data_IF_213887970949
#
_entry.id   IF_213887970949
#
_cell.length_a   1.000
_cell.length_b   1.000
_cell.length_c   1.000
_cell.angle_alpha   90.00
_cell.angle_beta   90.00
_cell.angle_gamma   90.00
#
_symmetry.space_group_name_H-M   'P 1'
#
loop_
_entity.id
_entity.type
_entity.pdbx_description
1 polymer ?
#
# COMPACT_ATOMS: atom_id res chain seq x y z
N UNK A 1 8.33 11.05 11.99
CA UNK A 1 7.81 9.84 10.71
C UNK A 1 8.00 8.42 11.28
N UNK A 2 6.89 7.66 11.75
CA UNK A 2 7.44 6.26 12.01
C UNK A 2 6.86 5.26 11.02
N UNK A 3 7.51 4.73 10.75
CA UNK A 3 7.99 3.78 9.60
C UNK A 3 6.86 2.94 9.38
N UNK A 4 5.67 2.95 9.87
CA UNK A 4 4.38 1.85 9.57
C UNK A 4 3.82 1.99 8.28
N UNK A 5 4.75 2.28 7.18
CA UNK A 5 3.85 2.77 5.98
C UNK A 5 3.58 1.14 5.15
N UNK A 6 4.10 0.38 5.51
CA UNK A 6 3.80 -1.01 4.74
C UNK A 6 2.52 -1.35 5.18
N UNK A 7 2.17 -1.29 6.42
CA UNK A 7 1.03 -1.76 7.11
C UNK A 7 0.20 -0.73 6.50
N UNK A 8 -0.31 0.51 6.27
CA UNK A 8 -0.92 1.13 5.64
C UNK A 8 -1.06 0.54 4.29
N UNK A 9 0.12 0.54 3.24
CA UNK A 9 -0.20 -0.20 2.10
C UNK A 9 -0.82 -1.46 1.78
N UNK A 10 -0.30 -2.62 2.63
CA UNK A 10 -1.07 -3.64 2.99
C UNK A 10 -2.59 -3.85 3.53
N UNK A 11 -3.16 -2.54 4.30
CA UNK A 11 -4.13 -2.78 4.66
C UNK A 11 -5.13 -1.90 3.79
N UNK A 12 -4.79 -1.03 2.38
CA UNK A 12 -5.68 -0.16 1.39
C UNK A 12 -5.67 -1.27 0.74
N UNK A 13 -4.65 -1.94 0.30
CA UNK A 13 -4.61 -2.68 -0.84
C UNK A 13 -6.07 -4.10 -0.33
N UNK A 14 -5.70 -4.53 0.96
CA UNK A 14 -7.06 -5.49 1.59
C UNK A 14 -8.34 -5.06 1.42
N UNK A 15 -8.43 -3.43 1.62
CA UNK A 15 -10.03 -3.06 1.89
C UNK A 15 -10.55 -2.93 0.78
N UNK A 16 -9.53 -2.68 -0.64
CA UNK A 16 -10.32 -2.83 -1.94
C UNK A 16 -10.44 -4.17 -2.73
N UNK A 17 -9.75 -5.19 -2.27
CA UNK A 17 -9.85 -6.29 -2.61
C UNK A 17 -11.44 -6.62 -2.14
N UNK A 18 -11.65 -6.63 -0.25
CA UNK A 18 -12.54 -7.25 0.36
C UNK A 18 -13.56 -6.53 -0.28
N UNK A 19 -13.81 -4.89 -0.85
CA UNK A 19 -14.80 -4.18 -1.58
C UNK A 19 -15.32 -5.07 -2.91
N UNK A 20 -13.98 -4.91 -3.60
CA UNK A 20 -14.33 -5.86 -5.21
C UNK A 20 -15.57 -7.22 -4.56
N UNK A 21 -14.95 -8.32 -4.25
CA UNK A 21 -14.83 -9.66 -3.87
C UNK A 21 -16.10 -9.34 -3.17
N UNK A 22 -16.17 -9.00 -2.08
CA UNK A 22 -17.42 -9.50 -0.70
C UNK A 22 -18.16 -8.23 -0.75
N UNK A 23 -18.27 -6.73 -1.86
CA UNK A 23 -19.01 -6.02 -1.66
C UNK A 23 -19.34 -4.73 -0.70
N UNK A 24 -18.32 -5.40 0.60
CA UNK A 24 -17.95 -5.01 2.32
C UNK A 24 -16.81 -3.62 1.91
N UNK A 25 -16.79 -2.40 1.91
CA UNK A 25 -15.70 -1.71 1.81
C UNK A 25 -15.93 -1.50 3.72
N UNK A 26 -14.98 -1.72 4.71
CA UNK A 26 -14.48 -2.07 5.75
C UNK A 26 -13.12 -1.44 6.28
N UNK A 27 -13.09 -0.31 6.96
CA UNK A 27 -11.39 0.29 7.81
C UNK A 27 -10.93 -1.15 8.45
N UNK A 28 -9.89 -1.24 8.23
CA UNK A 28 -9.30 -2.67 8.50
C UNK A 28 -7.75 -2.04 9.62
N UNK A 29 -7.78 -2.36 10.56
CA UNK A 29 -6.84 -1.59 11.69
C UNK A 29 -5.35 -2.48 11.03
N UNK A 30 -4.58 -0.78 10.57
CA UNK A 30 -2.92 -1.14 10.41
C UNK A 30 -2.40 -1.36 11.57
N UNK A 31 -2.97 -1.51 13.04
CA UNK A 31 -1.99 -0.90 14.17
C UNK A 31 -1.97 -2.80 14.69
N UNK A 32 -3.04 -3.92 13.76
CA UNK A 32 -2.91 -4.85 13.89
C UNK A 32 -1.88 -5.65 13.66
N UNK A 33 -1.39 -5.27 12.58
CA UNK A 33 -0.05 -5.31 11.99
C UNK A 33 1.05 -4.63 12.43
N UNK A 34 1.36 -3.76 12.99
CA UNK A 34 1.97 -2.53 13.56
C UNK A 34 2.77 -3.92 14.84
N UNK A 35 1.38 -3.97 15.40
CA UNK A 35 2.06 -4.70 16.99
C UNK A 35 2.13 -6.20 16.64
N UNK A 36 0.90 -7.06 16.03
CA UNK A 36 1.24 -8.39 16.32
C UNK A 36 2.25 -9.05 14.89
N UNK A 37 2.17 -8.46 13.88
CA UNK A 37 3.29 -8.69 12.59
C UNK A 37 5.19 -8.34 12.86
N UNK A 38 5.38 -8.89 14.02
CA UNK A 38 6.57 -8.05 14.46
C UNK A 38 7.77 -9.53 14.22
N UNK A 39 7.32 -10.97 13.59
CA UNK A 39 7.96 -11.92 13.65
C UNK A 39 8.50 -11.84 11.82
N UNK A 40 10.37 -11.38 12.53
CA UNK A 40 10.97 -11.80 11.47
C UNK A 40 11.87 -10.20 10.55
N UNK A 41 10.94 -9.67 9.98
CA UNK A 41 11.48 -8.50 8.94
C UNK A 41 11.26 -7.44 9.54
N UNK A 42 9.47 -7.71 9.55
CA UNK A 42 8.58 -6.66 9.99
C UNK A 42 8.90 -6.32 11.49
N UNK A 43 8.79 -5.08 11.64
CA UNK A 43 9.62 -4.33 13.18
C UNK A 43 8.62 -2.98 13.97
N UNK A 44 7.54 -3.18 13.62
CA UNK A 44 6.38 -2.61 13.90
C UNK A 44 6.38 -0.97 12.95
N UNK A 45 6.63 0.23 13.47
CA UNK A 45 7.51 1.23 13.28
C UNK A 45 8.30 1.45 13.07
N UNK A 46 9.51 0.67 13.05
CA UNK A 46 10.79 0.70 12.42
C UNK A 46 11.10 -0.12 11.05
N UNK A 47 10.18 -0.12 10.57
CA UNK A 47 9.63 -0.58 8.80
C UNK A 47 9.42 -2.42 8.73
N UNK A 48 9.23 -2.52 7.49
CA UNK A 48 8.27 -3.64 7.16
C UNK A 48 7.62 -3.79 5.75
N UNK A 49 7.62 -4.67 5.23
CA UNK A 49 7.08 -5.07 3.64
C UNK A 49 5.73 -5.97 3.76
N UNK A 50 5.40 -5.07 2.86
CA UNK A 50 3.47 -5.53 2.48
C UNK A 50 3.69 -6.72 2.50
N UNK A 51 4.58 -7.98 1.55
CA UNK A 51 4.15 -9.18 1.71
C UNK A 51 4.14 -9.90 2.71
N UNK A 52 4.51 -9.82 3.60
CA UNK A 52 4.88 -10.47 4.94
C UNK A 52 3.86 -9.71 5.73
N UNK A 53 3.40 -8.50 5.92
CA UNK A 53 1.74 -8.14 6.04
C UNK A 53 0.58 -9.18 5.62
N UNK A 54 0.61 -9.54 4.39
CA UNK A 54 -0.07 -10.26 3.79
C UNK A 54 -0.26 -11.94 3.90
N UNK A 55 0.69 -12.45 4.00
CA UNK A 55 1.46 -13.57 4.84
C UNK A 55 0.92 -14.33 6.08
N UNK A 56 1.18 -12.61 7.11
CA UNK A 56 0.87 -12.27 8.29
C UNK A 56 -0.95 -12.82 8.29
N UNK A 57 -1.62 -11.82 7.80
CA UNK A 57 -3.05 -11.78 7.04
C UNK A 57 -3.74 -13.34 6.78
N UNK A 58 -2.95 -13.84 6.31
CA UNK A 58 -3.31 -15.10 5.31
C UNK A 58 -3.06 -16.47 6.41
N UNK A 59 -1.68 -16.09 7.01
CA UNK A 59 -1.94 -17.13 8.67
C UNK A 59 -2.57 -16.62 9.50
N UNK A 60 -3.25 -15.62 9.83
CA UNK A 60 -4.17 -16.06 10.74
C UNK A 60 -5.32 -15.35 10.59
N UNK A 61 -5.85 -15.41 9.36
CA UNK A 61 -7.01 -15.88 8.91
C UNK A 61 -7.86 -14.65 8.43
N UNK A 62 -7.30 -13.44 8.59
CA UNK A 62 -8.13 -12.05 8.64
C UNK A 62 -7.17 -11.36 9.52
N UNK A 63 -8.33 -10.12 9.52
CA UNK A 63 -7.53 -8.88 9.86
C UNK A 63 -8.86 -7.90 10.91
N UNK A 64 -8.72 -7.40 11.83
CA UNK A 64 -9.43 -6.62 12.61
C UNK A 64 -9.89 -5.50 12.05
N UNK A 65 -11.35 -4.97 12.57
CA UNK A 65 -11.80 -3.42 11.83
C UNK A 65 -10.84 -2.85 13.03
N UNK A 66 -10.19 -0.75 12.27
CA UNK A 66 -9.97 -0.03 12.84
C UNK A 66 -10.66 0.49 14.31
N UNK A 67 -12.55 0.21 14.13
CA UNK A 67 -12.83 0.14 14.70
C UNK A 67 -12.57 -0.41 16.52
N UNK A 68 -12.00 -1.79 15.82
CA UNK A 68 -11.59 -2.86 17.46
C UNK A 68 -10.32 -2.80 18.06
N UNK A 69 -9.24 -2.55 16.21
CA UNK A 69 -8.28 -2.34 16.89
C UNK A 69 -7.73 -0.99 16.44
N UNK A 70 -7.78 0.40 17.28
CA UNK A 70 -7.14 1.67 16.37
C UNK A 70 -5.96 2.03 16.05
N UNK A 71 -6.16 2.65 15.37
CA UNK A 71 -3.90 3.21 15.36
C UNK A 71 -3.64 4.13 16.40
N UNK A 72 -2.39 3.85 16.74
CA UNK A 72 -1.85 4.70 18.13
C UNK A 72 -0.55 5.41 17.64
N UNK A 73 -0.36 5.17 16.32
CA UNK A 73 0.63 5.32 15.58
C UNK A 73 1.88 5.01 16.54
N UNK A 74 2.28 4.21 17.02
CA UNK A 74 3.28 3.79 17.67
C UNK A 74 3.38 2.13 18.02
N UNK A 75 4.69 1.32 18.14
CA UNK A 75 4.73 0.43 18.28
C UNK A 75 3.73 -0.11 20.12
N UNK A 76 2.86 -1.22 20.14
CA UNK A 76 2.30 -1.79 21.06
C UNK A 76 2.57 -3.09 20.93
N UNK A 77 1.85 -3.81 21.99
CA UNK A 77 1.75 -5.29 22.16
C UNK A 77 0.54 -5.99 21.67
N UNK A 78 0.65 -7.20 20.91
CA UNK A 78 -0.31 -7.54 20.52
C UNK A 78 -1.33 -7.88 20.87
N UNK A 79 -2.45 -7.43 20.81
CA UNK A 79 -3.91 -7.32 21.32
C UNK A 79 -4.44 -9.11 21.17
N UNK A 80 -4.08 -9.86 21.10
CA UNK A 80 -4.71 -10.94 20.89
C UNK A 80 -6.47 -10.99 21.04
N UNK A 81 -6.72 -10.57 22.05
CA UNK A 81 -8.16 -9.99 22.34
C UNK A 81 -8.97 -9.66 21.08
N UNK A 82 -8.70 -8.20 20.81
CA UNK A 82 -8.40 -7.04 19.81
C UNK A 82 -8.90 -8.30 18.26
N UNK A 83 -7.60 -8.73 18.24
CA UNK A 83 -7.27 -9.47 16.78
C UNK A 83 -8.60 -10.82 16.80
N UNK A 84 -8.95 -11.37 17.58
CA UNK A 84 -9.26 -12.66 18.13
C UNK A 84 -10.78 -12.37 16.50
N UNK A 85 -11.39 -11.74 16.45
CA UNK A 85 -12.37 -10.84 15.19
C UNK A 85 -12.37 -10.31 14.31
N UNK A 86 -11.53 -10.76 12.93
CA UNK A 86 -11.19 -10.35 11.92
C UNK A 86 -12.65 -9.96 11.03
N UNK A 87 -12.32 -8.64 10.60
CA UNK A 87 -13.80 -8.18 9.78
C UNK A 87 -13.33 -8.59 8.17
N UNK A 88 -11.90 -8.70 7.60
CA UNK A 88 -11.93 -9.27 6.12
C UNK A 88 -11.29 -10.58 6.74
N UNK A 89 -10.65 -10.96 5.27
CA UNK A 89 -9.98 -12.48 5.22
C UNK A 89 -9.14 -12.54 3.55
N UNK A 90 -7.78 -12.52 3.42
CA UNK A 90 -7.92 -12.65 2.35
C UNK A 90 -7.35 -14.13 2.54
N UNK A 91 -6.85 -14.65 1.10
CA UNK A 91 -6.28 -16.39 1.10
C UNK A 91 -5.08 -16.43 0.52
N UNK A 92 -3.92 -14.80 0.40
CA UNK A 92 -2.85 -15.47 -0.31
C UNK A 92 -2.32 -13.68 -0.87
N UNK A 93 -1.26 -13.42 -1.17
CA UNK A 93 -0.43 -12.67 -2.24
C UNK A 93 -0.33 -12.75 -3.43
N UNK A 94 -0.19 -12.21 -4.05
CA UNK A 94 0.77 -12.23 -5.38
C UNK A 94 1.70 -10.83 -5.91
N UNK A 95 2.75 -11.47 -6.45
CA UNK A 95 3.83 -10.04 -6.61
C UNK A 95 3.40 -10.01 -8.45
N UNK A 96 3.43 -8.89 -8.83
CA UNK A 96 3.81 -8.53 -10.10
C UNK A 96 4.95 -8.36 -10.39
N UNK A 97 5.51 -8.58 -11.39
CA UNK A 97 6.70 -9.07 -12.01
C UNK A 97 7.66 -7.74 -11.97
N UNK A 98 8.64 -7.94 -11.41
CA UNK A 98 9.45 -6.80 -11.04
C UNK A 98 9.93 -5.79 -12.45
N UNK A 99 9.84 -4.49 -12.65
CA UNK A 99 10.21 -3.53 -13.19
C UNK A 99 9.27 -3.64 -14.72
N UNK A 100 8.48 -3.92 -14.54
CA UNK A 100 7.06 -4.14 -15.48
C UNK A 100 5.87 -3.20 -15.31
N UNK A 101 5.89 -2.29 -15.66
CA UNK A 101 4.77 -1.18 -15.42
C UNK A 101 3.27 -1.98 -16.45
N UNK A 102 3.88 -2.51 -17.52
CA UNK A 102 2.80 -3.07 -18.63
C UNK A 102 1.89 -3.95 -17.08
N UNK A 103 2.74 -5.20 -16.56
CA UNK A 103 2.50 -5.90 -15.95
C UNK A 103 1.47 -5.53 -14.28
N UNK A 104 2.05 -4.09 -13.96
CA UNK A 104 1.37 -3.60 -12.80
C UNK A 104 0.39 -3.12 -13.59
N UNK A 105 -0.10 -2.45 -14.91
CA UNK A 105 -1.08 -1.96 -15.13
C UNK A 105 -2.08 -2.76 -15.40
N UNK A 106 -2.04 -4.16 -15.23
CA UNK A 106 -2.87 -5.43 -15.39
C UNK A 106 -3.37 -5.44 -14.12
N UNK A 107 -2.28 -5.86 -13.43
CA UNK A 107 -3.05 -5.77 -12.21
C UNK A 107 -3.82 -4.56 -11.27
N UNK A 108 -3.41 -3.46 -11.40
CA UNK A 108 -4.13 -2.12 -11.11
C UNK A 108 -5.55 -2.19 -12.02
N UNK A 109 -5.23 -2.54 -13.02
CA UNK A 109 -6.88 -2.60 -13.62
C UNK A 109 -8.37 -3.49 -12.62
N UNK A 110 -7.58 -4.27 -12.24
CA UNK A 110 -8.56 -5.56 -11.47
C UNK A 110 -8.38 -4.93 -10.02
N UNK A 111 -7.63 -4.43 -9.32
CA UNK A 111 -7.86 -3.87 -7.40
C UNK A 111 -6.56 -3.16 -7.38
N UNK A 112 -6.63 -2.64 -6.53
CA UNK A 112 -5.32 -1.77 -5.67
C UNK A 112 -3.94 -2.58 -5.42
N UNK A 113 -2.74 -1.57 -5.39
CA UNK A 113 -1.76 -2.91 -5.48
C UNK A 113 -1.28 -2.10 -4.45
N UNK A 114 -0.26 -2.87 -3.82
CA UNK A 114 0.72 -2.43 -2.67
C UNK A 114 1.94 -2.14 -3.30
N UNK A 115 3.28 -1.19 -3.31
CA UNK A 115 3.71 -0.90 -3.69
C UNK A 115 5.38 0.29 -3.05
N UNK A 116 6.21 -0.28 -3.04
CA UNK A 116 7.26 0.40 -2.69
C UNK A 116 7.88 1.61 -3.38
N UNK A 117 8.24 2.82 -3.00
CA UNK A 117 9.03 3.58 -3.77
C UNK A 117 10.03 4.25 -2.99
N UNK A 118 11.27 5.10 -3.76
CA UNK A 118 11.53 6.25 -3.13
C UNK A 118 10.76 7.87 -2.74
N UNK A 119 10.64 7.96 -2.12
CA UNK A 119 9.82 8.97 -1.32
C UNK A 119 11.05 10.26 -0.64
N UNK A 120 12.32 10.00 -0.47
CA UNK A 120 13.12 10.39 0.28
C UNK A 120 13.27 12.24 -0.01
N UNK A 121 13.13 12.14 -1.75
CA UNK A 121 13.35 13.33 -2.43
C UNK A 121 12.31 14.73 -2.06
N UNK A 122 12.79 15.83 -1.85
CA UNK A 122 12.62 16.77 -1.63
C UNK A 122 11.37 17.22 -2.71
N UNK A 123 11.32 17.02 -3.75
CA UNK A 123 10.06 17.23 -4.24
C UNK A 123 9.04 16.44 -4.44
N UNK A 124 9.18 15.30 -3.89
CA UNK A 124 8.44 14.11 -3.51
C UNK A 124 7.55 14.67 -2.25
N UNK A 125 8.44 15.00 -0.90
CA UNK A 125 8.35 15.23 0.30
C UNK A 125 7.16 16.45 0.07
N UNK A 126 7.40 17.52 -0.61
CA UNK A 126 6.54 18.93 -0.41
C UNK A 126 5.56 19.25 -2.06
N UNK A 127 5.16 17.92 -2.20
CA UNK A 127 4.02 17.58 -3.64
C UNK A 127 2.85 18.13 -3.24
N UNK A 128 2.09 18.86 -3.67
CA UNK A 128 0.85 19.70 -3.36
C UNK A 128 -0.26 19.74 -4.63
N UNK A 129 0.28 18.48 -5.94
CA UNK A 129 -0.85 18.79 -6.87
C UNK A 129 0.33 18.62 -8.52
N UNK A 130 -0.80 18.07 -9.07
CA UNK A 130 -0.10 18.05 -10.60
C UNK A 130 -0.02 16.75 -11.30
N UNK A 131 0.63 15.91 -12.04
CA UNK A 131 1.53 15.05 -12.65
C UNK A 131 2.76 15.15 -12.01
N UNK A 132 3.51 14.05 -10.61
CA UNK A 132 4.79 14.65 -10.07
C UNK A 132 5.50 13.74 -11.47
N UNK A 133 6.29 14.70 -12.10
CA UNK A 133 7.71 14.42 -12.92
C UNK A 133 8.64 14.71 -12.42
N UNK A 134 8.62 14.86 -11.09
CA UNK A 134 10.27 15.42 -9.86
C UNK A 134 11.23 14.29 -10.30
N UNK A 135 12.46 14.23 -9.68
CA UNK A 135 13.60 13.82 -9.36
C UNK A 135 13.53 12.93 -8.21
N UNK A 136 13.50 11.70 -7.99
CA UNK A 136 13.24 10.27 -7.34
C UNK A 136 14.37 9.44 -7.82
N UNK A 137 15.05 8.61 -7.12
CA UNK A 137 15.84 8.04 -6.78
C UNK A 137 15.51 6.42 -6.98
N UNK A 138 15.78 5.22 -6.50
CA UNK A 138 15.34 3.66 -6.56
C UNK A 138 15.72 2.81 -5.35
N UNK A 139 16.14 4.01 -4.25
CA UNK A 139 16.29 3.53 -2.67
C UNK A 139 15.00 3.67 -2.06
N UNK A 140 14.53 2.46 -2.28
CA UNK A 140 12.96 2.14 -1.66
C UNK A 140 12.72 2.75 -0.09
N UNK A 141 12.07 3.52 0.05
CA UNK A 141 12.28 4.14 1.54
C UNK A 141 10.55 4.26 2.02
N UNK A 142 10.18 3.75 1.02
CA UNK A 142 8.03 3.85 1.40
C UNK A 142 7.48 3.34 0.72
N UNK A 143 6.37 2.83 1.75
CA UNK A 143 4.91 1.79 0.86
C UNK A 143 3.77 2.60 0.51
N UNK A 144 3.25 2.82 -0.45
CA UNK A 144 2.17 3.51 -0.73
C UNK A 144 1.39 3.03 -1.52
N UNK A 145 -0.31 2.68 -1.96
CA UNK A 145 -0.77 1.98 -2.94
C UNK A 145 -1.47 2.15 -4.00
N UNK A 146 -1.44 1.54 -5.12
CA UNK A 146 -1.63 2.47 -6.14
C UNK A 146 -3.40 1.81 -6.36
N UNK A 147 -4.13 3.20 -6.38
CA UNK A 147 -5.65 2.74 -6.31
C UNK A 147 -6.12 3.36 -8.14
N UNK A 148 -5.18 3.36 -8.75
CA UNK A 148 -5.69 3.92 -10.37
C UNK A 148 -4.78 3.99 -11.78
N UNK A 149 -4.95 4.47 -12.62
CA UNK A 149 -4.36 5.22 -13.65
C UNK A 149 -5.15 6.07 -14.28
N UNK A 150 -4.63 7.00 -15.16
CA UNK A 150 -5.10 7.82 -16.24
C UNK A 150 -3.94 8.70 -17.13
N UNK A 151 -4.40 9.51 -17.49
CA UNK A 151 -4.32 10.42 -18.47
C UNK A 151 -4.83 11.60 -18.42
N UNK A 152 -3.85 12.67 -17.99
CA UNK A 152 -4.46 13.72 -18.34
C UNK A 152 -4.72 14.30 -19.69
N UNK A 153 -5.68 15.81 -20.16
CA UNK A 153 -5.99 16.07 -21.41
C UNK A 153 -5.02 16.23 -22.33
N UNK A 154 -3.86 16.46 -22.04
CA UNK A 154 -2.13 16.56 -22.74
C UNK A 154 -2.00 15.38 -23.12
N UNK A 155 -2.05 14.64 -22.53
CA UNK A 155 -1.78 13.23 -22.72
C UNK A 155 -0.74 12.52 -21.69
N UNK A 156 -0.34 13.39 -20.87
CA UNK A 156 0.59 12.82 -19.29
C UNK A 156 -0.14 11.82 -18.79
N UNK A 157 0.42 10.41 -18.84
CA UNK A 157 -0.04 9.16 -17.90
C UNK A 157 0.92 9.44 -16.69
N UNK A 158 -0.26 9.07 -15.72
CA UNK A 158 0.02 8.75 -14.64
C UNK A 158 -0.44 7.63 -13.71
N UNK A 159 -0.24 7.19 -12.80
CA UNK A 159 -0.51 6.16 -12.02
C UNK A 159 -0.95 7.37 -10.80
N UNK A 160 -2.14 6.90 -10.10
CA UNK A 160 -2.85 7.26 -8.95
C UNK A 160 -2.82 6.93 -7.67
N UNK A 161 -1.79 7.24 -6.56
CA UNK A 161 -1.62 6.51 -5.47
C UNK A 161 -2.04 7.10 -4.29
N UNK A 162 -2.46 6.17 -3.61
CA UNK A 162 -3.43 6.85 -2.27
C UNK A 162 -1.79 6.89 -1.28
N UNK A 163 -1.51 8.08 -0.24
CA UNK A 163 -0.01 7.71 0.62
C UNK A 163 -1.04 7.96 2.28
N UNK A 164 -0.18 7.58 3.18
CA UNK A 164 -0.46 7.99 4.48
C UNK A 164 0.18 8.85 5.11
N UNK A 165 0.12 9.63 4.43
CA UNK A 165 0.97 11.51 5.24
C UNK A 165 -0.44 11.96 5.43
N UNK A 166 -1.54 12.06 5.60
CA UNK A 166 -3.09 12.85 5.82
C UNK A 166 -3.32 13.46 4.75
N UNK A 167 -4.48 14.02 4.74
CA UNK A 167 -5.14 15.05 3.92
C UNK A 167 -4.73 16.29 3.21
N UNK A 168 -3.67 16.55 3.98
CA UNK A 168 -3.38 17.85 3.74
C UNK A 168 -1.86 17.90 2.96
N UNK A 169 -1.29 17.03 2.88
CA UNK A 169 -0.44 16.53 1.66
C UNK A 169 -0.52 16.24 0.44
N UNK A 170 -0.33 16.67 -0.89
CA UNK A 170 -0.75 16.64 -2.36
C UNK A 170 -1.82 16.60 -2.29
N UNK A 171 -2.91 15.66 -3.07
CA UNK A 171 -4.02 16.15 -3.66
C UNK A 171 -4.98 14.96 -2.48
N UNK A 172 -5.18 15.94 -1.50
CA UNK A 172 -6.14 15.25 -0.48
C UNK A 172 -5.39 14.01 0.12
N UNK A 173 -4.07 13.91 -0.06
CA UNK A 173 -3.35 12.76 0.30
C UNK A 173 -3.19 11.29 -0.64
N UNK A 174 -3.47 11.73 -1.75
CA UNK A 174 -2.84 11.02 -2.82
C UNK A 174 -1.92 12.10 -3.94
N UNK A 175 -1.31 11.17 -4.87
CA UNK A 175 -0.19 11.83 -5.75
C UNK A 175 -0.17 11.26 -7.25
N UNK A 176 -0.53 11.87 -7.72
CA UNK A 176 -0.09 11.31 -9.17
C UNK A 176 0.99 11.14 -9.74
N UNK A 177 1.86 9.77 -9.74
CA UNK A 177 3.23 10.01 -10.13
C UNK A 177 3.18 9.85 -12.17
N UNK A 178 4.36 9.82 -12.68
CA UNK A 178 4.23 9.90 -14.16
C UNK A 178 4.31 8.62 -14.45
N UNK A 179 3.50 8.04 -15.08
CA UNK A 179 3.34 6.43 -15.70
C UNK A 179 4.15 6.51 -17.28
N UNK A 180 4.50 5.17 -17.57
CA UNK A 180 5.54 4.51 -18.62
C UNK A 180 6.77 5.45 -18.96
N UNK A 181 7.30 6.06 -17.95
CA UNK A 181 9.07 6.20 -17.29
C UNK A 181 10.16 6.09 -18.28
N UNK A 182 10.64 6.15 -18.85
CA UNK A 182 11.69 5.96 -19.57
C UNK A 182 12.99 4.27 -19.00
N UNK A 183 12.71 4.98 -17.60
CA UNK A 183 12.92 4.14 -16.28
C UNK A 183 12.33 2.59 -16.58
N UNK A 184 13.12 1.17 -16.59
CA UNK A 184 12.39 -0.28 -16.19
C UNK A 184 11.98 -0.15 -14.84
N UNK A 185 12.41 0.65 -14.22
CA UNK A 185 11.87 0.56 -12.36
C UNK A 185 10.66 1.47 -12.38
N UNK A 186 10.19 2.30 -13.08
CA UNK A 186 9.38 3.49 -13.06
C UNK A 186 9.99 4.31 -12.44
N UNK A 187 9.05 5.60 -12.63
CA UNK A 187 9.37 6.84 -11.48
C UNK A 187 9.52 6.67 -10.09
N UNK A 188 10.46 6.98 -9.46
CA UNK A 188 10.95 6.68 -8.16
C UNK A 188 10.80 4.95 -8.11
N UNK A 189 10.82 4.01 -8.80
CA UNK A 189 11.06 2.53 -8.42
C UNK A 189 9.85 2.15 -7.99
N UNK A 190 8.50 2.50 -8.69
CA UNK A 190 7.54 2.04 -8.57
C UNK A 190 6.79 0.69 -9.20
N UNK A 191 8.10 0.54 -9.94
CA UNK A 191 7.48 -1.21 -10.93
C UNK A 191 8.49 -2.29 -10.33
N UNK A 192 9.28 -1.51 -9.17
CA UNK A 192 10.28 -2.61 -8.52
C UNK A 192 9.75 -3.41 -7.22
N UNK A 193 8.82 -3.35 -6.76
CA UNK A 193 8.21 -4.40 -5.43
C UNK A 193 6.53 -4.40 -5.50
N UNK A 194 6.09 -4.53 -6.36
CA UNK A 194 4.52 -4.20 -6.26
C UNK A 194 4.23 -5.60 -6.14
N UNK A 195 2.87 -5.69 -5.10
CA UNK A 195 2.34 -7.36 -4.47
C UNK A 195 0.59 -6.46 -4.42
N UNK A 196 0.22 -7.63 -4.33
CA UNK A 196 -1.18 -7.77 -4.07
C UNK A 196 -2.09 -9.27 -3.68
N UNK A 197 -2.85 -8.48 -2.25
CA UNK A 197 -3.40 -9.30 -1.42
C UNK A 197 -4.52 -10.21 -2.49
N UNK A 198 -4.88 -11.98 -2.35
CA UNK A 198 -6.06 -12.33 -3.43
C UNK A 198 -7.00 -13.17 -2.26
N UNK A 199 -8.00 -12.70 -2.78
CA UNK A 199 -9.35 -13.80 -1.95
C UNK A 199 -10.03 -14.74 -2.78
N UNK A 200 -9.91 -16.30 -2.44
CA UNK A 200 -10.40 -17.37 -2.94
C UNK A 200 -11.92 -16.81 -2.93
N UNK A 201 -12.75 -16.63 -4.70
CA UNK A 201 -13.45 -17.11 -4.84
C UNK A 201 -14.36 -17.85 -4.03
N UNK A 202 -15.67 -17.65 -3.20
CA UNK A 202 -16.48 -18.54 -2.34
C UNK A 202 -17.21 -19.36 -3.68
#
# INVERSE_FOLDING_TARGET
MTRCCWAFSAVAAMEGINKLENGKLVSLSEQELVDCDIDGIDQGCEGGLMENAFQFIEKRKGLAAESVYPYTGEDGICNTKKAAIPAAKISGHEKVPANNEKALLQAVANQPVSIAIDASGYEFQFYSGGVFTGSCGTELDHAITAVGYGATMDGTKYWLMKNSWGASWGEKGYIRIKRDSLAKEGLCGIAMDPSYPVVSKA
#
